data_IF_860024952536
#
_entry.id   IF_860024952536
#
_cell.length_a   1.000
_cell.length_b   1.000
_cell.length_c   1.000
_cell.angle_alpha   90.00
_cell.angle_beta   90.00
_cell.angle_gamma   90.00
#
_symmetry.space_group_name_H-M   'P 1'
#
loop_
_entity.id
_entity.type
_entity.pdbx_description
1 polymer ?
#
# COMPACT_ATOMS: atom_id res chain seq x y z
N UNK A 1 -8.32 33.67 -2.04
CA UNK A 1 -7.56 32.46 -1.74
C UNK A 1 -6.71 31.75 -2.83
N UNK A 2 -5.79 31.61 -2.96
CA UNK A 2 -4.65 31.52 -4.01
C UNK A 2 -5.11 30.71 -4.64
N UNK A 3 -4.96 30.51 -5.77
CA UNK A 3 -5.43 29.44 -7.01
C UNK A 3 -3.83 28.64 -7.42
N UNK A 4 -3.66 28.00 -6.37
CA UNK A 4 -2.10 27.57 -6.11
C UNK A 4 -2.54 26.25 -5.75
N UNK A 5 -1.42 25.63 -6.09
CA UNK A 5 -1.12 23.98 -6.30
C UNK A 5 -1.03 23.69 -4.48
N UNK A 6 -1.87 22.63 -4.22
CA UNK A 6 -1.89 22.63 -2.79
C UNK A 6 -0.69 21.81 -2.09
N UNK A 7 -0.47 22.17 -1.10
CA UNK A 7 0.46 22.10 0.07
C UNK A 7 0.63 20.60 0.41
N UNK A 8 1.51 19.62 0.58
CA UNK A 8 1.47 18.83 1.14
C UNK A 8 1.13 18.80 3.01
N UNK A 9 1.75 19.44 3.39
CA UNK A 9 0.92 19.82 4.86
C UNK A 9 -0.20 19.60 4.85
N UNK A 10 -0.62 20.80 4.23
CA UNK A 10 -2.33 21.53 3.72
C UNK A 10 -3.48 20.03 3.96
N UNK A 11 -3.10 19.16 2.72
CA UNK A 11 -3.13 17.89 2.23
C UNK A 11 -2.68 16.63 3.65
N UNK A 12 -1.58 16.95 4.57
CA UNK A 12 -1.89 15.94 6.00
C UNK A 12 -2.74 16.72 6.95
N UNK A 13 -2.50 17.54 7.28
CA UNK A 13 -3.62 18.41 8.15
C UNK A 13 -5.03 18.43 7.83
N UNK A 14 -5.24 18.24 6.52
CA UNK A 14 -7.08 18.06 6.22
C UNK A 14 -7.74 16.97 6.25
N UNK A 15 -6.69 15.67 6.25
CA UNK A 15 -6.87 14.29 6.01
C UNK A 15 -6.71 13.50 7.24
N UNK A 16 -5.91 14.17 8.19
CA UNK A 16 -6.03 13.76 9.77
C UNK A 16 -7.24 14.32 10.55
N UNK A 17 -7.50 15.58 10.24
CA UNK A 17 -8.89 16.32 10.84
C UNK A 17 -10.45 15.58 10.00
N UNK A 18 -9.90 15.61 8.77
CA UNK A 18 -11.36 14.98 8.24
C UNK A 18 -11.37 13.13 8.45
N UNK A 19 -10.59 12.32 8.90
CA UNK A 19 -10.24 10.98 9.27
C UNK A 19 -11.06 10.97 10.86
N UNK A 20 -10.57 11.76 11.57
CA UNK A 20 -10.48 12.07 13.28
C UNK A 20 -12.14 12.40 13.12
N UNK A 21 -12.76 13.23 12.36
CA UNK A 21 -14.67 13.34 12.12
C UNK A 21 -15.00 12.10 12.11
N UNK A 22 -14.47 11.09 10.79
CA UNK A 22 -14.80 10.44 10.15
C UNK A 22 -15.17 9.19 11.13
N UNK A 23 -14.02 9.19 12.12
CA UNK A 23 -13.94 7.68 12.82
C UNK A 23 -14.72 8.56 14.21
N UNK A 24 -14.98 9.38 14.98
CA UNK A 24 -15.74 9.78 16.03
C UNK A 24 -16.92 9.60 15.76
N UNK A 25 -17.46 9.56 14.24
CA UNK A 25 -18.69 9.86 13.67
C UNK A 25 -18.83 7.84 13.80
N UNK A 26 -18.29 6.61 13.27
CA UNK A 26 -18.30 5.62 13.15
C UNK A 26 -18.24 4.92 14.18
N UNK A 27 -17.72 5.53 15.12
CA UNK A 27 -17.65 4.79 16.87
C UNK A 27 -18.33 5.22 17.91
N UNK A 28 -19.06 6.53 17.71
CA UNK A 28 -19.76 7.30 18.26
C UNK A 28 -18.85 7.43 19.11
N UNK A 29 -17.21 7.55 19.56
CA UNK A 29 -16.41 7.93 20.32
C UNK A 29 -15.62 9.20 20.35
N UNK A 30 -15.19 9.98 21.38
CA UNK A 30 -14.38 11.00 21.57
C UNK A 30 -13.15 10.73 21.66
N UNK A 31 -12.82 10.08 22.57
CA UNK A 31 -11.56 9.56 23.24
C UNK A 31 -10.38 8.91 21.95
N UNK A 32 -10.46 9.91 20.95
CA UNK A 32 -9.61 9.49 19.74
C UNK A 32 -8.21 10.19 19.83
N UNK A 33 -7.02 9.29 19.63
CA UNK A 33 -6.08 10.39 19.70
C UNK A 33 -5.56 10.52 17.94
N UNK A 34 -5.44 11.86 18.04
CA UNK A 34 -4.80 11.87 16.24
C UNK A 34 -3.90 13.13 16.51
N UNK A 35 -2.71 11.74 15.73
CA UNK A 35 -1.27 12.55 15.71
C UNK A 35 -0.73 12.30 14.33
N UNK A 36 0.24 13.36 14.07
CA UNK A 36 0.96 13.76 12.47
C UNK A 36 2.25 13.16 13.38
N UNK A 37 3.19 12.37 12.19
CA UNK A 37 4.80 11.83 12.03
C UNK A 37 4.82 11.17 13.50
N UNK A 38 4.25 9.84 13.98
CA UNK A 38 4.35 9.53 14.95
C UNK A 38 5.52 8.12 14.26
N UNK A 39 7.03 8.22 15.06
CA UNK A 39 7.67 6.87 14.41
C UNK A 39 7.17 5.63 15.25
N UNK A 40 7.46 4.94 13.85
CA UNK A 40 7.19 3.23 13.84
C UNK A 40 8.45 2.50 14.29
N UNK A 41 8.41 1.87 15.46
CA UNK A 41 9.59 1.07 16.47
C UNK A 41 10.06 0.64 15.20
N UNK A 42 9.24 -0.52 14.22
CA UNK A 42 9.97 -1.96 13.44
C UNK A 42 10.52 -1.05 12.42
N UNK A 43 10.18 0.19 11.59
CA UNK A 43 10.43 0.55 10.39
C UNK A 43 11.31 1.82 10.68
N UNK A 44 11.16 2.42 12.05
CA UNK A 44 12.05 3.97 12.22
C UNK A 44 11.09 5.10 11.05
N UNK A 45 10.48 4.49 10.27
CA UNK A 45 9.62 5.58 9.27
C UNK A 45 7.95 6.20 10.13
N UNK A 46 8.71 7.20 9.28
CA UNK A 46 6.92 8.15 10.00
C UNK A 46 5.87 8.08 9.13
N UNK A 47 4.17 7.52 9.18
CA UNK A 47 3.54 7.70 8.66
C UNK A 47 2.98 9.11 8.92
N UNK A 48 2.64 9.81 7.76
CA UNK A 48 1.79 11.29 7.30
C UNK A 48 1.35 11.39 8.67
N UNK A 49 0.25 10.82 9.08
CA UNK A 49 -0.80 10.46 10.14
C UNK A 49 -1.32 8.97 10.64
N UNK A 50 -1.59 9.49 11.99
CA UNK A 50 -2.29 8.16 12.53
C UNK A 50 -3.18 8.62 13.81
N UNK A 51 -4.31 7.63 13.78
CA UNK A 51 -5.58 7.65 14.34
C UNK A 51 -5.33 6.94 15.27
N UNK A 52 -5.59 6.64 16.36
CA UNK A 52 -5.75 5.29 17.22
C UNK A 52 -7.28 5.87 18.05
N UNK A 53 -8.07 5.02 18.73
CA UNK A 53 -9.36 4.88 19.10
C UNK A 53 -9.32 3.70 20.12
N UNK A 54 -10.04 3.52 21.21
CA UNK A 54 -10.50 2.24 21.88
C UNK A 54 -11.40 1.77 21.00
N UNK A 55 -11.71 0.93 20.90
CA UNK A 55 -13.24 0.26 19.96
C UNK A 55 -13.41 -0.58 21.41
N UNK A 56 -14.90 -0.64 21.38
CA UNK A 56 -15.60 -1.17 22.94
C UNK A 56 -15.46 -2.17 23.06
N UNK A 57 -14.65 -3.41 22.44
CA UNK A 57 -14.57 -4.39 22.93
C UNK A 57 -12.63 -4.97 23.67
N UNK A 58 -12.27 -3.28 24.05
CA UNK A 58 -10.95 -2.82 24.54
C UNK A 58 -9.88 -3.48 23.62
N UNK A 59 -9.96 -3.60 22.28
CA UNK A 59 -8.97 -3.69 21.08
C UNK A 59 -9.26 -2.34 20.64
N UNK A 60 -7.55 -2.15 20.17
CA UNK A 60 -7.30 -0.47 19.85
C UNK A 60 -6.88 -0.48 18.67
N UNK A 61 -7.96 0.44 17.97
CA UNK A 61 -8.32 0.01 16.78
C UNK A 61 -7.32 1.49 16.19
N UNK A 62 -6.25 0.92 15.20
CA UNK A 62 -5.24 2.10 14.65
C UNK A 62 -5.68 2.16 13.13
N UNK A 63 -5.66 3.15 12.89
CA UNK A 63 -5.45 3.94 11.12
C UNK A 63 -4.65 4.77 10.94
N UNK A 64 -3.81 4.83 9.97
CA UNK A 64 -2.47 5.01 9.21
C UNK A 64 -3.14 5.67 7.54
N UNK A 65 -2.38 7.14 7.45
CA UNK A 65 -2.82 7.92 6.59
C UNK A 65 -1.30 8.29 5.88
N UNK A 66 -1.42 7.92 4.46
CA UNK A 66 -0.18 8.72 3.75
C UNK A 66 -0.32 9.52 2.57
N UNK A 67 -0.06 11.05 3.20
CA UNK A 67 -0.55 11.84 2.14
C UNK A 67 0.33 12.27 1.14
N UNK A 68 -0.17 12.32 -0.23
CA UNK A 68 0.82 12.78 -1.48
C UNK A 68 0.49 14.40 -2.21
N UNK A 69 0.99 15.08 -2.14
CA UNK A 69 1.17 16.38 -3.08
C UNK A 69 1.56 16.68 -4.68
N UNK A 70 1.27 17.94 -5.01
CA UNK A 70 2.07 17.63 -6.60
C UNK A 70 3.14 17.93 -6.66
N UNK A 71 4.22 17.58 -5.34
CA UNK A 71 5.66 17.75 -5.37
C UNK A 71 5.65 16.11 -5.33
N UNK A 72 5.20 15.34 -4.58
CA UNK A 72 5.56 13.78 -5.20
C UNK A 72 5.16 13.16 -5.63
N UNK A 73 4.45 13.26 -7.61
CA UNK A 73 3.88 13.00 -8.08
C UNK A 73 4.95 11.57 -8.51
N UNK A 74 5.74 11.73 -8.50
CA UNK A 74 7.06 10.45 -8.81
C UNK A 74 6.45 9.03 -8.33
N UNK A 75 6.06 9.05 -7.11
CA UNK A 75 5.74 8.00 -6.08
C UNK A 75 4.33 7.22 -6.45
N UNK A 76 3.94 7.69 -7.36
CA UNK A 76 2.09 7.46 -7.60
C UNK A 76 2.60 6.71 -9.00
N UNK A 77 3.75 7.04 -10.13
CA UNK A 77 3.68 6.04 -11.02
C UNK A 77 4.28 4.89 -10.68
N UNK A 78 3.80 3.57 -11.72
CA UNK A 78 4.06 2.55 -11.33
C UNK A 78 6.02 2.02 -11.86
N UNK A 79 6.63 2.00 -10.78
CA UNK A 79 7.98 1.47 -11.22
C UNK A 79 8.24 -0.32 -11.30
N UNK A 80 8.82 -0.26 -11.95
CA UNK A 80 9.25 -1.81 -12.40
C UNK A 80 10.62 -2.77 -11.23
N UNK A 81 10.05 -3.28 -10.64
CA UNK A 81 10.94 -3.98 -9.89
C UNK A 81 10.29 -5.20 -8.41
N UNK A 82 9.09 -5.38 -8.69
CA UNK A 82 8.79 -6.18 -8.08
C UNK A 82 9.46 -8.01 -7.86
N UNK A 83 10.39 -8.43 -6.91
CA UNK A 83 10.61 -9.58 -7.29
C UNK A 83 10.05 -10.74 -7.35
N UNK A 84 8.91 -10.51 -6.98
CA UNK A 84 7.49 -11.34 -7.57
C UNK A 84 7.83 -11.62 -8.72
N UNK A 85 8.29 -11.02 -10.27
CA UNK A 85 8.16 -11.49 -11.41
C UNK A 85 9.31 -12.65 -11.42
N UNK A 86 10.48 -12.37 -10.50
CA UNK A 86 11.42 -13.18 -10.70
C UNK A 86 11.26 -14.63 -10.47
N UNK A 87 10.43 -14.60 -9.09
CA UNK A 87 10.13 -16.26 -8.49
C UNK A 87 9.17 -16.66 -9.57
N UNK A 88 7.88 -15.88 -9.95
CA UNK A 88 7.59 -16.61 -10.83
C UNK A 88 7.90 -17.13 -12.09
N UNK A 89 8.85 -16.32 -12.15
CA UNK A 89 9.42 -17.01 -13.63
C UNK A 89 10.46 -18.26 -13.41
N UNK A 90 10.88 -18.23 -12.15
CA UNK A 90 11.60 -19.43 -11.62
C UNK A 90 10.39 -20.68 -11.66
N UNK A 91 9.58 -20.53 -10.99
CA UNK A 91 8.65 -21.31 -10.84
C UNK A 91 7.99 -21.73 -12.29
N UNK A 92 8.06 -21.08 -13.09
CA UNK A 92 7.69 -21.67 -14.28
C UNK A 92 8.54 -22.53 -15.49
N UNK A 93 9.46 -21.69 -15.04
CA UNK A 93 10.92 -22.47 -15.44
C UNK A 93 11.06 -24.20 -14.93
N UNK A 94 10.48 -24.06 -13.85
CA UNK A 94 10.87 -24.96 -12.75
C UNK A 94 9.71 -26.59 -13.36
N UNK A 95 8.46 -25.96 -13.54
CA UNK A 95 7.16 -26.30 -14.09
C UNK A 95 7.91 -27.15 -15.84
N UNK A 96 8.51 -26.69 -16.34
CA UNK A 96 8.54 -26.82 -17.68
C UNK A 96 9.72 -27.87 -17.54
N UNK A 97 10.80 -27.70 -16.48
CA UNK A 97 12.05 -28.59 -16.47
C UNK A 97 11.68 -29.97 -15.98
N UNK A 98 10.15 -30.10 -15.36
CA UNK A 98 9.86 -31.39 -14.61
C UNK A 98 9.27 -31.98 -15.64
N UNK A 99 8.45 -30.90 -16.79
CA UNK A 99 7.43 -31.58 -17.39
C UNK A 99 8.61 -32.34 -18.59
N UNK A 100 9.62 -31.54 -19.03
CA UNK A 100 10.70 -31.88 -19.83
C UNK A 100 11.30 -33.20 -19.25
N UNK A 101 11.88 -33.62 -17.87
CA UNK A 101 12.56 -34.81 -17.74
C UNK A 101 12.14 -35.77 -16.97
N UNK A 102 10.57 -35.69 -17.36
CA UNK A 102 9.73 -36.56 -17.47
C UNK A 102 8.89 -37.27 -18.51
N UNK A 103 8.84 -36.49 -19.70
CA UNK A 103 8.04 -37.03 -21.19
C UNK A 103 9.22 -37.59 -21.47
N UNK A 104 10.44 -37.07 -21.56
CA UNK A 104 11.60 -37.11 -22.55
C UNK A 104 12.22 -38.74 -22.49
N UNK A 105 12.01 -39.83 -23.15
CA UNK A 105 12.71 -41.32 -22.87
C UNK A 105 14.07 -41.19 -23.13
N UNK A 106 14.82 -40.38 -22.96
CA UNK A 106 17.20 -39.99 -22.50
C UNK A 106 17.52 -40.74 -21.57
N UNK A 107 18.70 -41.04 -21.67
CA UNK A 107 19.60 -41.15 -20.98
C UNK A 107 19.68 -40.70 -19.62
N UNK A 108 19.75 -40.74 -18.29
CA UNK A 108 19.36 -40.12 -17.39
C UNK A 108 20.84 -38.54 -16.98
N UNK A 109 21.54 -38.54 -17.89
CA UNK A 109 22.50 -37.51 -18.09
C UNK A 109 22.02 -36.73 -18.97
N UNK A 110 21.32 -36.73 -20.26
CA UNK A 110 21.24 -36.65 -21.18
C UNK A 110 19.38 -35.28 -20.63
N UNK A 111 18.37 -36.18 -19.98
CA UNK A 111 17.34 -35.60 -19.02
C UNK A 111 18.02 -34.86 -18.19
N UNK A 112 19.00 -34.45 -17.34
CA UNK A 112 19.12 -33.54 -16.29
C UNK A 112 20.00 -32.24 -16.88
N UNK A 113 20.48 -32.50 -18.37
CA UNK A 113 21.11 -31.61 -18.97
C UNK A 113 19.78 -30.47 -19.67
N UNK A 114 18.61 -31.10 -20.19
CA UNK A 114 17.32 -30.91 -20.82
C UNK A 114 16.71 -30.53 -19.65
N UNK A 115 16.68 -30.78 -18.55
CA UNK A 115 15.90 -30.16 -17.26
C UNK A 115 16.55 -28.86 -17.22
N UNK A 116 17.78 -29.04 -17.14
CA UNK A 116 18.22 -27.69 -16.81
C UNK A 116 18.16 -26.47 -17.55
N UNK A 117 18.35 -26.93 -19.30
CA UNK A 117 18.16 -25.87 -20.49
C UNK A 117 16.16 -25.66 -20.24
N UNK A 118 15.46 -26.60 -19.66
CA UNK A 118 14.16 -26.13 -19.84
C UNK A 118 13.97 -24.97 -18.94
N UNK A 119 14.29 -25.45 -17.51
CA UNK A 119 14.31 -24.53 -16.37
C UNK A 119 15.19 -22.87 -17.08
N UNK A 120 16.32 -22.91 -17.85
CA UNK A 120 16.58 -21.32 -17.88
C UNK A 120 15.55 -21.10 -19.28
N UNK A 121 15.35 -21.50 -20.20
CA UNK A 121 14.75 -21.01 -21.62
C UNK A 121 13.17 -20.73 -20.76
N UNK A 122 12.55 -21.69 -19.77
CA UNK A 122 11.45 -21.75 -19.11
C UNK A 122 10.95 -19.96 -18.72
N UNK A 123 12.13 -20.38 -17.69
CA UNK A 123 12.17 -18.90 -16.75
C UNK A 123 12.59 -17.35 -18.28
N UNK A 124 13.29 -17.71 -18.92
CA UNK A 124 13.35 -17.11 -19.53
C UNK A 124 12.09 -16.27 -20.50
N UNK A 125 11.60 -17.31 -21.25
CA UNK A 125 10.21 -17.25 -22.04
C UNK A 125 9.24 -16.40 -21.18
N UNK A 126 8.93 -16.37 -19.84
CA UNK A 126 8.22 -16.08 -18.53
C UNK A 126 8.63 -14.76 -18.88
N UNK A 127 9.80 -14.21 -19.08
CA UNK A 127 10.38 -12.72 -18.66
C UNK A 127 10.06 -12.43 -20.07
N UNK A 128 10.13 -12.61 -21.51
CA UNK A 128 9.74 -12.38 -22.47
C UNK A 128 8.39 -12.22 -22.85
N UNK A 129 7.04 -12.61 -22.12
CA UNK A 129 5.79 -12.36 -22.05
C UNK A 129 5.42 -11.94 -21.16
N UNK A 130 6.18 -11.25 -19.62
CA UNK A 130 5.25 -11.09 -19.00
C UNK A 130 6.00 -9.58 -18.40
N UNK A 131 7.41 -9.09 -18.86
CA UNK A 131 7.90 -8.11 -18.39
C UNK A 131 7.26 -6.54 -19.00
N UNK A 132 6.23 -6.54 -19.37
CA UNK A 132 5.51 -5.18 -19.93
C UNK A 132 4.06 -5.25 -18.78
N UNK A 133 4.10 -6.66 -17.81
CA UNK A 133 2.73 -6.61 -17.10
C UNK A 133 2.39 -5.59 -15.49
N UNK A 134 1.44 -4.62 -16.24
CA UNK A 134 1.23 -3.52 -14.71
C UNK A 134 0.81 -4.48 -13.35
N UNK A 135 0.90 -5.94 -13.87
CA UNK A 135 0.63 -6.38 -12.23
C UNK A 135 2.30 -6.56 -11.55
N UNK A 136 3.43 -6.47 -12.20
CA UNK A 136 4.74 -6.42 -11.98
C UNK A 136 4.98 -5.48 -11.58
N UNK A 137 4.65 -4.35 -11.57
CA UNK A 137 4.55 -2.86 -11.28
C UNK A 137 4.86 -2.41 -10.06
N UNK A 138 5.17 -2.15 -9.02
CA UNK A 138 4.74 -1.43 -7.66
C UNK A 138 4.46 0.11 -7.46
N UNK A 139 3.78 0.61 -6.52
CA UNK A 139 3.47 1.80 -6.54
C UNK A 139 4.18 2.23 -4.77
N UNK A 140 5.08 2.78 -5.06
CA UNK A 140 6.17 3.41 -4.24
C UNK A 140 5.20 3.98 -2.85
N UNK A 141 4.15 4.55 -3.48
CA UNK A 141 3.10 5.28 -1.94
C UNK A 141 2.52 3.99 -1.55
N UNK A 142 2.05 2.86 -2.58
CA UNK A 142 0.94 1.24 -1.93
C UNK A 142 2.14 0.64 -0.98
N UNK A 143 3.74 0.70 -1.47
CA UNK A 143 4.46 -0.21 -1.08
C UNK A 143 4.98 0.78 0.96
N UNK A 144 4.81 1.88 0.67
CA UNK A 144 5.37 2.74 1.88
C UNK A 144 4.16 2.46 2.56
N UNK A 145 2.91 3.01 2.61
CA UNK A 145 1.79 2.79 3.41
C UNK A 145 1.53 1.31 3.85
N UNK A 146 1.77 0.28 2.96
CA UNK A 146 1.76 -1.17 3.37
C UNK A 146 2.66 -1.91 4.28
N UNK A 147 3.63 -1.26 4.91
CA UNK A 147 4.79 -1.32 5.70
C UNK A 147 4.50 -0.67 7.10
N UNK A 148 3.62 0.49 7.46
CA UNK A 148 2.54 1.01 8.37
C UNK A 148 2.25 -0.23 9.53
N UNK A 149 2.31 0.05 10.67
CA UNK A 149 1.17 -1.20 11.09
C UNK A 149 0.19 -0.24 11.38
N UNK A 150 -1.09 -1.30 10.75
CA UNK A 150 -2.28 -0.40 11.17
C UNK A 150 -3.77 -1.12 10.58
N UNK A 151 -4.63 -1.40 11.48
CA UNK A 151 -5.72 -2.16 11.18
C UNK A 151 -6.67 -1.67 9.81
N UNK A 152 -6.80 0.08 9.40
CA UNK A 152 -6.79 0.64 8.08
C UNK A 152 -5.97 1.51 7.55
N UNK A 153 -5.99 1.30 6.60
CA UNK A 153 -4.62 2.04 5.97
C UNK A 153 -5.11 3.43 4.94
N UNK A 154 -4.86 4.36 4.47
CA UNK A 154 -5.47 5.34 3.76
C UNK A 154 -4.43 5.84 3.00
N UNK A 155 -4.46 6.66 1.83
CA UNK A 155 -4.06 7.17 0.59
C UNK A 155 -5.01 9.07 0.51
N UNK A 156 -3.95 9.91 0.85
CA UNK A 156 -4.80 10.80 0.56
C UNK A 156 -4.05 11.94 -0.44
N UNK A 157 -4.69 11.95 -1.37
CA UNK A 157 -4.15 13.03 -2.35
C UNK A 157 -4.52 14.50 -2.80
N UNK A 158 -3.73 14.84 -2.80
CA UNK A 158 -5.13 16.09 -3.70
C UNK A 158 -5.67 16.10 -4.95
N UNK A 159 -6.34 17.06 -5.11
CA UNK A 159 -7.26 16.66 -6.48
C UNK A 159 -6.19 16.85 -7.69
N UNK A 160 -5.31 17.84 -7.41
CA UNK A 160 -4.29 18.09 -8.46
C UNK A 160 -3.63 17.20 -9.34
N UNK A 161 -3.49 16.14 -7.75
CA UNK A 161 -2.42 15.30 -8.22
C UNK A 161 -3.39 14.53 -9.06
N UNK A 162 -4.07 13.72 -7.92
CA UNK A 162 -5.15 12.87 -8.75
C UNK A 162 -5.55 13.20 -10.24
N UNK A 163 -6.01 14.52 -10.94
CA UNK A 163 -6.46 15.03 -12.26
C UNK A 163 -5.13 14.77 -13.18
N UNK A 164 -3.83 15.15 -12.51
CA UNK A 164 -2.91 14.59 -13.52
C UNK A 164 -2.58 13.42 -14.06
N UNK A 165 -3.03 12.31 -13.30
CA UNK A 165 -3.37 10.80 -14.08
C UNK A 165 -3.67 10.54 -14.85
N UNK A 166 -3.09 9.92 -15.70
CA UNK A 166 -4.31 9.34 -17.22
C UNK A 166 -5.08 8.57 -16.18
N UNK A 167 -6.32 8.17 -17.59
CA UNK A 167 -7.80 7.88 -17.17
C UNK A 167 -7.04 5.86 -16.71
N UNK A 168 -5.90 5.30 -17.52
CA UNK A 168 -5.60 4.64 -17.39
C UNK A 168 -4.89 4.04 -15.80
N UNK A 169 -3.94 4.78 -15.73
CA UNK A 169 -3.31 5.31 -14.50
C UNK A 169 -4.26 4.94 -13.35
N UNK A 170 -5.19 5.67 -13.50
CA UNK A 170 -5.96 6.21 -12.31
C UNK A 170 -6.55 4.76 -11.95
N UNK A 171 -7.22 4.17 -13.36
CA UNK A 171 -8.10 2.68 -12.77
C UNK A 171 -6.98 1.19 -12.65
N UNK A 172 -5.62 1.97 -12.57
CA UNK A 172 -4.98 0.27 -12.50
C UNK A 172 -4.11 0.79 -10.53
N UNK A 173 -4.38 2.02 -10.70
CA UNK A 173 -3.95 3.14 -9.24
C UNK A 173 -5.12 2.23 -8.25
N UNK A 174 -6.06 3.10 -8.45
CA UNK A 174 -7.76 2.45 -7.55
C UNK A 174 -7.90 1.18 -7.62
N UNK A 175 -7.52 -0.10 -8.56
CA UNK A 175 -7.43 -1.04 -8.48
C UNK A 175 -6.74 -2.25 -7.65
N UNK A 176 -5.48 -1.66 -7.07
CA UNK A 176 -4.27 -2.05 -6.64
C UNK A 176 -4.63 -1.40 -5.30
N UNK A 177 -5.17 -0.39 -4.85
CA UNK A 177 -6.01 0.31 -3.57
C UNK A 177 -7.03 -0.94 -3.34
N UNK A 178 -7.94 -1.14 -4.05
CA UNK A 178 -9.14 -2.02 -3.72
C UNK A 178 -8.34 -3.24 -3.72
N UNK A 179 -7.46 -4.17 -3.89
CA UNK A 179 -6.97 -5.17 -4.05
C UNK A 179 -6.07 -5.14 -2.66
N UNK A 180 -5.52 -4.40 -1.97
CA UNK A 180 -4.86 -4.10 -0.47
C UNK A 180 -5.81 -3.84 -0.09
N UNK A 181 -6.71 -3.32 0.46
CA UNK A 181 -7.97 -3.12 1.18
C UNK A 181 -7.31 -1.24 1.95
N UNK A 182 -7.15 -0.42 0.62
CA UNK A 182 -6.21 0.79 1.11
C UNK A 182 -7.53 1.68 1.02
N UNK A 183 -7.68 2.50 1.53
CA UNK A 183 -8.83 4.08 1.48
C UNK A 183 -8.42 4.83 0.53
N UNK A 184 -8.95 5.56 0.15
CA UNK A 184 -8.52 6.72 -1.21
C UNK A 184 -9.32 8.34 -1.07
N UNK A 185 -8.43 8.98 -0.07
CA UNK A 185 -9.35 10.20 -0.04
C UNK A 185 -8.62 11.20 -0.96
N UNK A 186 -9.74 12.02 -1.56
CA UNK A 186 -9.13 13.23 -2.46
C UNK A 186 -9.68 14.55 -1.94
N UNK A 187 -8.50 15.46 -1.73
CA UNK A 187 -8.74 16.62 -0.94
C UNK A 187 -8.57 17.45 -2.05
N UNK A 188 -9.90 18.55 -2.34
CA UNK A 188 -9.91 19.74 -2.70
C UNK A 188 -9.36 20.99 -2.19
N UNK A 189 -9.14 21.85 -2.73
CA UNK A 189 -8.80 23.12 -1.96
C UNK A 189 -10.51 24.15 -1.60
N UNK A 190 -10.06 24.08 -0.58
CA UNK A 190 -10.91 24.50 0.78
C UNK A 190 -11.41 23.55 1.57
N UNK A 191 -10.54 22.46 2.07
CA UNK A 191 -11.24 21.62 2.79
C UNK A 191 -11.79 20.01 2.41
N UNK A 192 -12.39 20.75 1.29
CA UNK A 192 -13.52 19.36 0.36
C UNK A 192 -12.76 17.88 0.44
N UNK A 193 -12.93 16.85 1.21
CA UNK A 193 -12.58 15.67 1.62
C UNK A 193 -13.32 14.79 0.49
N UNK A 194 -13.47 14.13 -0.77
CA UNK A 194 -13.94 13.11 -1.02
C UNK A 194 -13.41 11.65 -0.75
N UNK A 195 -14.31 10.32 -0.34
CA UNK A 195 -13.95 9.50 -0.40
C UNK A 195 -14.28 8.45 -1.56
N UNK A 196 -13.10 7.87 -2.21
CA UNK A 196 -13.53 7.55 -3.54
C UNK A 196 -13.57 5.67 -3.26
N UNK A 197 -12.54 5.26 -2.19
CA UNK A 197 -12.52 3.97 -1.70
C UNK A 197 -12.71 3.92 -0.38
N UNK A 198 -12.98 3.20 0.19
CA UNK A 198 -13.67 2.89 1.34
C UNK A 198 -12.32 1.80 2.05
N UNK A 199 -11.61 1.74 2.84
CA UNK A 199 -10.24 0.83 3.51
C UNK A 199 -11.41 -0.55 3.70
N UNK A 200 -10.63 -1.46 3.93
CA UNK A 200 -11.39 -2.80 4.37
C UNK A 200 -10.08 -3.34 6.01
N UNK A 201 -10.73 -3.03 7.51
CA UNK A 201 -10.04 -3.43 8.37
C UNK A 201 -9.15 -4.64 8.04
N UNK A 202 -8.17 -4.92 8.96
CA UNK A 202 -7.23 -6.16 9.13
C UNK A 202 -7.25 -6.17 10.64
N UNK A 203 -7.68 -7.55 11.34
CA UNK A 203 -7.94 -7.63 12.23
C UNK A 203 -6.00 -8.30 12.89
N UNK A 204 -5.83 -6.64 13.42
CA UNK A 204 -3.88 -6.86 14.47
C UNK A 204 -4.16 -5.79 15.07
N UNK A 205 -3.55 -6.65 16.63
CA UNK A 205 -2.94 -5.81 17.17
C UNK A 205 -2.01 -4.89 16.82
N UNK A 206 -1.70 -3.91 17.01
CA UNK A 206 -1.16 -2.38 16.23
C UNK A 206 -0.04 -1.82 17.60
N UNK A 207 -0.61 -1.71 18.60
CA UNK A 207 -0.46 -0.29 18.88
C UNK A 207 1.46 -0.52 19.36
N UNK A 208 1.25 -1.83 20.19
CA UNK A 208 2.79 -2.16 20.27
C UNK A 208 4.06 -1.48 19.88
N UNK A 209 3.62 -1.47 18.20
CA UNK A 209 4.65 -1.00 17.33
C UNK A 209 5.22 0.09 16.91
N UNK A 210 4.07 1.14 17.66
CA UNK A 210 4.56 2.16 17.95
C UNK A 210 5.57 2.74 18.81
N UNK A 211 6.30 4.03 18.74
CA UNK A 211 7.94 4.55 19.71
C UNK A 211 7.34 5.13 20.74
N UNK A 212 5.88 6.09 20.65
CA UNK A 212 5.53 6.48 21.51
C UNK A 212 3.31 6.04 22.23
N UNK A 213 4.04 4.84 22.30
CA UNK A 213 2.75 4.05 22.53
C UNK A 213 2.03 4.54 24.15
N UNK A 214 2.87 4.60 25.05
CA UNK A 214 2.33 5.15 26.10
C UNK A 214 1.65 6.58 25.83
N UNK A 215 2.01 7.83 25.18
CA UNK A 215 1.19 8.76 25.01
C UNK A 215 -0.48 8.68 24.20
N UNK A 216 -0.18 7.46 23.30
CA UNK A 216 -1.52 7.06 22.77
C UNK A 216 -2.61 6.33 23.44
N UNK A 217 -1.87 5.30 24.63
CA UNK A 217 -2.86 5.12 25.88
C UNK A 217 -3.39 5.71 26.86
N UNK A 218 -2.33 7.04 26.92
CA UNK A 218 -3.01 7.70 27.85
C UNK A 218 -4.02 8.87 27.57
N UNK A 219 -4.23 8.71 26.01
CA UNK A 219 -5.20 9.45 25.34
C UNK A 219 -6.78 8.83 25.53
N UNK A 220 -6.30 7.70 24.68
CA UNK A 220 -7.01 6.47 25.19
C UNK A 220 -7.83 5.50 26.04
N UNK A 221 -7.05 5.89 27.25
CA UNK A 221 -7.64 5.56 28.75
C UNK A 221 -8.12 6.19 29.40
N UNK A 222 -8.50 7.62 29.26
CA UNK A 222 -8.94 8.43 29.93
C UNK A 222 -10.20 8.19 30.24
#
# INVERSE_FOLDING_TARGET
MPRGKLNESYVKDVAVEYLKDYYCKLYNNNDIFAGKELCVKKSFKRPDGLIALKNGKNDIFVAVVEAKSCRTLGSLFPVDGDSRWFVHGVLFGTIISLIIGFVVPLMLWSRIILAAVGLVVGTFLYWLFTFRFTYYRYIGVVSQINNYPGNEKWIALSIDVYNKLSKEHKIDFEKKLRRSGIGLLIISSGSKVSTLIKPKAKAKKVIDMFVRCNEILQVIEK
#
